data_IF_381559141897
#
_entry.id   IF_381559141897
#
_cell.length_a   1.000
_cell.length_b   1.000
_cell.length_c   1.000
_cell.angle_alpha   90.00
_cell.angle_beta   90.00
_cell.angle_gamma   90.00
#
_symmetry.space_group_name_H-M   'P 1'
#
loop_
_entity.id
_entity.type
_entity.pdbx_description
1 polymer ?
#
# COMPACT_ATOMS: atom_id res chain seq x y z
N UNK A 1 62.55 32.49 30.89
CA UNK A 1 62.04 33.67 29.38
C UNK A 1 61.71 33.12 28.04
N UNK A 2 60.27 33.98 27.93
CA UNK A 2 59.14 34.13 26.74
C UNK A 2 58.66 32.13 26.50
N UNK A 3 56.97 32.30 26.81
CA UNK A 3 56.52 31.90 25.55
C UNK A 3 56.73 31.94 24.43
N UNK A 4 56.11 31.63 23.30
CA UNK A 4 55.03 32.13 22.66
C UNK A 4 53.68 30.92 22.06
N UNK A 5 52.86 31.00 22.34
CA UNK A 5 51.41 30.76 21.33
C UNK A 5 51.09 31.76 20.66
N UNK A 6 50.62 31.10 19.01
CA UNK A 6 48.84 30.67 18.84
C UNK A 6 49.07 30.04 18.15
N UNK A 7 47.81 29.80 17.40
CA UNK A 7 46.79 29.70 17.36
C UNK A 7 46.38 28.66 16.36
N UNK A 8 44.98 27.95 17.22
CA UNK A 8 43.83 27.25 16.23
C UNK A 8 44.19 25.94 15.30
N UNK A 9 43.43 24.98 15.89
CA UNK A 9 42.97 23.74 15.17
C UNK A 9 41.57 23.33 15.55
N UNK A 10 41.05 24.21 14.70
CA UNK A 10 39.08 23.61 14.20
C UNK A 10 39.34 22.39 13.97
N UNK A 11 38.15 21.54 13.96
CA UNK A 11 38.13 20.56 14.15
C UNK A 11 37.45 19.80 13.20
N UNK A 12 38.11 18.85 12.41
CA UNK A 12 37.35 18.20 11.15
C UNK A 12 38.26 16.58 11.05
N UNK A 13 37.00 16.12 11.81
CA UNK A 13 36.71 14.87 10.97
C UNK A 13 37.39 13.77 10.19
N UNK A 14 37.63 12.61 10.51
CA UNK A 14 38.23 11.55 9.30
C UNK A 14 37.50 9.90 10.65
N UNK A 15 36.66 9.71 9.76
CA UNK A 15 36.57 8.20 10.57
C UNK A 15 36.89 7.29 9.86
N UNK A 16 38.22 6.48 10.57
CA UNK A 16 38.91 5.49 10.25
C UNK A 16 38.13 4.12 10.49
N UNK A 17 37.73 3.93 9.07
CA UNK A 17 37.17 2.35 9.04
C UNK A 17 38.17 1.18 9.21
N UNK A 18 37.81 0.29 9.93
CA UNK A 18 38.68 -0.94 10.33
C UNK A 18 38.77 -1.91 9.39
N UNK A 19 39.32 -1.95 8.79
CA UNK A 19 40.19 -3.24 8.00
C UNK A 19 39.88 -4.49 9.04
N UNK A 20 39.62 -6.30 8.80
CA UNK A 20 39.72 -7.15 9.03
C UNK A 20 41.17 -7.75 8.57
N UNK A 21 42.07 -8.17 9.29
CA UNK A 21 43.58 -8.83 8.75
C UNK A 21 42.96 -10.53 8.33
N UNK A 22 43.51 -10.69 7.18
CA UNK A 22 43.64 -11.94 6.95
C UNK A 22 44.60 -12.33 7.07
N UNK A 23 45.12 -13.16 8.28
CA UNK A 23 46.36 -14.15 7.97
C UNK A 23 46.21 -15.23 7.39
N UNK A 24 47.38 -15.19 6.20
CA UNK A 24 47.76 -16.88 5.67
C UNK A 24 49.47 -16.77 5.41
N UNK A 25 49.96 -17.48 6.20
CA UNK A 25 51.55 -17.14 6.18
C UNK A 25 52.27 -17.88 4.91
N UNK A 26 53.03 -17.21 4.65
CA UNK A 26 54.52 -17.89 4.79
C UNK A 26 54.22 -18.71 3.16
N UNK A 27 55.24 -17.60 2.02
CA UNK A 27 57.13 -18.05 1.03
C UNK A 27 56.67 -16.45 0.60
N UNK A 28 58.44 -16.26 0.19
CA UNK A 28 58.75 -15.41 -0.01
C UNK A 28 59.03 -15.02 -1.31
N UNK A 29 58.76 -14.17 -2.61
CA UNK A 29 59.38 -13.63 -3.67
C UNK A 29 59.24 -12.14 -4.11
N UNK A 30 59.27 -11.56 -4.91
CA UNK A 30 59.92 -10.64 -5.02
C UNK A 30 58.93 -9.01 -5.40
N UNK A 31 59.08 -8.15 -5.28
CA UNK A 31 58.65 -6.58 -5.10
C UNK A 31 58.21 -6.71 -7.02
N UNK A 32 57.08 -5.39 -6.98
CA UNK A 32 56.32 -4.90 -8.17
C UNK A 32 55.62 -5.47 -9.28
N UNK A 33 54.47 -5.93 -8.61
CA UNK A 33 53.29 -5.93 -9.78
C UNK A 33 52.00 -6.41 -8.94
N UNK A 34 51.03 -5.63 -8.34
CA UNK A 34 49.91 -5.62 -8.78
C UNK A 34 49.15 -4.45 -7.42
N UNK A 35 49.68 -3.20 -8.05
CA UNK A 35 49.10 -1.51 -7.64
C UNK A 35 47.98 -1.23 -9.21
N UNK A 36 46.72 -2.59 -9.60
CA UNK A 36 45.99 -1.72 -10.32
C UNK A 36 44.78 -2.96 -9.93
N UNK A 37 44.35 -2.22 -9.09
CA UNK A 37 42.83 -2.26 -8.96
C UNK A 37 42.33 -1.63 -9.68
N UNK A 38 41.54 -2.45 -10.87
CA UNK A 38 41.10 -1.61 -11.87
C UNK A 38 39.95 -1.09 -11.73
N UNK A 39 40.37 0.33 -12.14
CA UNK A 39 38.89 1.24 -12.62
C UNK A 39 37.76 1.06 -13.30
N UNK A 40 37.74 -0.06 -13.98
CA UNK A 40 36.96 -0.39 -14.85
C UNK A 40 35.78 -1.17 -14.00
N UNK A 41 35.70 -1.53 -12.45
CA UNK A 41 35.09 -1.93 -11.94
C UNK A 41 34.01 -1.12 -11.08
N UNK A 42 34.51 0.05 -11.49
CA UNK A 42 33.40 1.18 -10.32
C UNK A 42 32.94 1.89 -11.59
N UNK A 43 32.92 2.20 -13.02
CA UNK A 43 32.32 2.17 -13.88
C UNK A 43 30.81 1.23 -14.19
N UNK A 44 30.98 0.02 -14.38
CA UNK A 44 30.11 -1.04 -14.59
C UNK A 44 29.00 -0.42 -13.08
N UNK A 45 29.41 -0.09 -12.02
CA UNK A 45 28.53 -0.26 -10.90
C UNK A 45 27.40 1.09 -10.93
N UNK A 46 27.68 1.94 -11.66
CA UNK A 46 27.17 3.52 -12.07
C UNK A 46 26.05 2.99 -13.11
N UNK A 47 26.01 1.92 -13.69
CA UNK A 47 25.44 1.63 -15.22
C UNK A 47 24.31 0.38 -14.56
N UNK A 48 24.98 -0.40 -13.28
CA UNK A 48 24.06 -1.59 -12.95
C UNK A 48 23.23 -0.47 -12.12
N UNK A 49 23.31 0.22 -11.23
CA UNK A 49 22.59 0.83 -10.77
C UNK A 49 21.62 1.86 -11.57
N UNK A 50 21.79 2.43 -12.10
CA UNK A 50 21.37 3.99 -13.15
C UNK A 50 19.71 2.48 -14.13
N UNK A 51 20.72 1.36 -14.74
CA UNK A 51 19.65 0.25 -15.21
C UNK A 51 18.50 -0.31 -14.26
N UNK A 52 18.91 -0.28 -12.54
CA UNK A 52 18.08 -0.88 -11.67
C UNK A 52 16.81 -0.01 -11.44
N UNK A 53 17.65 1.43 -10.99
CA UNK A 53 16.84 2.35 -10.75
C UNK A 53 15.81 2.42 -12.37
N UNK A 54 16.23 2.81 -13.50
CA UNK A 54 15.51 2.83 -14.22
C UNK A 54 14.15 1.81 -14.70
N UNK A 55 14.47 0.20 -14.53
CA UNK A 55 13.49 -0.95 -14.32
C UNK A 55 12.60 -0.51 -13.40
N UNK A 56 12.79 0.31 -12.11
CA UNK A 56 11.51 -0.03 -11.47
C UNK A 56 10.64 0.95 -11.28
N UNK A 57 11.25 2.18 -11.87
CA UNK A 57 10.87 3.52 -12.31
C UNK A 57 9.71 3.36 -14.06
N UNK A 58 10.35 2.63 -14.71
CA UNK A 58 9.58 2.11 -16.21
C UNK A 58 9.07 1.01 -16.00
N UNK A 59 8.15 0.13 -14.59
CA UNK A 59 7.42 -0.34 -13.91
C UNK A 59 6.15 0.46 -13.46
N UNK A 60 6.66 1.11 -12.67
CA UNK A 60 5.50 1.92 -11.80
C UNK A 60 4.75 2.94 -13.05
N UNK A 61 5.57 3.34 -14.31
CA UNK A 61 4.75 4.31 -15.16
C UNK A 61 4.13 3.41 -15.80
N UNK A 62 4.58 2.23 -16.27
CA UNK A 62 3.27 1.11 -16.94
C UNK A 62 2.57 0.92 -16.32
N UNK A 63 2.42 0.72 -14.73
CA UNK A 63 1.14 0.19 -13.63
C UNK A 63 0.41 1.21 -13.93
N UNK A 64 1.15 2.57 -13.88
CA UNK A 64 0.10 3.87 -14.26
C UNK A 64 -0.33 4.10 -15.29
N UNK A 65 0.27 4.13 -16.26
CA UNK A 65 -0.52 4.12 -17.37
C UNK A 65 -1.62 2.98 -17.94
N UNK A 66 -1.79 2.02 -17.15
CA UNK A 66 -2.21 0.94 -17.14
C UNK A 66 -3.62 1.37 -16.30
N UNK A 67 -3.34 2.11 -15.46
CA UNK A 67 -4.78 2.39 -14.62
C UNK A 67 -5.65 3.81 -15.25
N UNK A 68 -4.73 4.66 -15.90
CA UNK A 68 -5.21 5.78 -17.18
C UNK A 68 -6.39 5.54 -17.30
N UNK A 69 -6.84 4.70 -18.33
CA UNK A 69 -7.60 3.94 -18.93
C UNK A 69 -9.13 4.09 -18.14
N UNK A 70 -9.04 3.31 -16.95
CA UNK A 70 -9.83 2.90 -16.21
C UNK A 70 -10.46 4.36 -15.16
N UNK A 71 -9.49 5.05 -14.93
CA UNK A 71 -9.99 6.36 -14.48
C UNK A 71 -10.81 7.06 -15.89
N UNK A 72 -10.39 7.16 -16.86
CA UNK A 72 -10.90 8.02 -18.14
C UNK A 72 -12.24 7.52 -17.89
N UNK A 73 -12.53 6.36 -17.48
CA UNK A 73 -14.11 5.39 -17.61
C UNK A 73 -14.93 6.11 -16.66
N UNK A 74 -14.59 7.08 -15.60
CA UNK A 74 -15.28 8.00 -15.28
C UNK A 74 -16.09 9.58 -16.01
N UNK A 75 -15.48 9.71 -17.08
CA UNK A 75 -16.03 10.54 -17.86
C UNK A 75 -16.85 10.26 -18.82
N UNK A 76 -16.66 8.61 -19.24
CA UNK A 76 -18.05 8.26 -20.57
C UNK A 76 -19.14 9.10 -20.46
N UNK A 77 -19.67 9.77 -20.84
CA UNK A 77 -21.16 10.35 -21.04
C UNK A 77 -22.53 8.97 -20.81
N UNK A 78 -22.00 7.74 -21.25
CA UNK A 78 -23.03 6.84 -21.38
C UNK A 78 -22.24 5.93 -20.19
N UNK A 79 -22.85 5.63 -18.88
CA UNK A 79 -22.42 4.39 -18.12
C UNK A 79 -22.66 3.38 -18.52
N UNK A 80 -22.23 2.20 -19.41
CA UNK A 80 -22.72 1.18 -19.64
C UNK A 80 -21.47 -0.43 -19.18
N UNK A 81 -21.82 -1.23 -18.65
CA UNK A 81 -21.34 -2.92 -18.23
C UNK A 81 -20.87 -3.23 -19.82
N UNK A 82 -20.39 -2.50 -20.50
CA UNK A 82 -20.20 -2.95 -21.89
C UNK A 82 -18.22 -3.99 -21.65
N UNK A 83 -18.41 -4.47 -23.21
CA UNK A 83 -17.27 -5.06 -23.21
C UNK A 83 -15.89 -3.95 -23.11
N UNK A 84 -15.99 -2.80 -23.15
CA UNK A 84 -14.99 -1.83 -23.10
C UNK A 84 -14.41 -1.43 -21.88
N UNK A 85 -16.17 -1.48 -20.98
CA UNK A 85 -15.44 -1.58 -19.37
C UNK A 85 -14.80 -2.96 -19.09
N UNK A 86 -15.04 -4.15 -19.35
CA UNK A 86 -14.31 -5.22 -19.13
C UNK A 86 -12.91 -5.41 -19.55
N UNK A 87 -12.61 -4.92 -20.53
CA UNK A 87 -11.32 -4.65 -21.26
C UNK A 87 -10.15 -3.80 -20.09
N UNK A 88 -10.93 -2.51 -20.10
CA UNK A 88 -10.40 -1.37 -19.20
C UNK A 88 -10.02 -1.81 -17.85
N UNK A 89 -11.01 -2.62 -17.27
CA UNK A 89 -10.42 -3.24 -15.84
C UNK A 89 -9.63 -4.30 -16.20
N UNK A 90 -9.86 -5.05 -16.77
CA UNK A 90 -8.61 -6.28 -17.70
C UNK A 90 -7.62 -5.46 -17.53
N UNK A 91 -7.07 -4.69 -18.35
CA UNK A 91 -6.06 -3.69 -18.65
C UNK A 91 -5.52 -3.58 -17.56
N UNK A 92 -6.24 -2.58 -16.55
CA UNK A 92 -5.44 -2.40 -15.34
C UNK A 92 -5.37 -3.49 -14.70
N UNK A 93 -5.81 -4.31 -14.39
CA UNK A 93 -5.76 -5.99 -13.22
C UNK A 93 -4.33 -6.19 -13.90
N UNK A 94 -4.14 -6.68 -15.21
CA UNK A 94 -2.99 -7.22 -15.30
C UNK A 94 -1.74 -6.22 -15.10
N UNK A 95 -2.01 -4.89 -15.95
CA UNK A 95 -0.89 -3.99 -15.44
C UNK A 95 -0.19 -4.00 -13.75
N UNK A 96 -1.24 -3.75 -12.68
CA UNK A 96 -0.94 -3.86 -11.29
C UNK A 96 -0.53 -4.84 -11.37
N UNK A 97 -0.95 -5.99 -11.81
CA UNK A 97 -1.14 -7.50 -11.15
C UNK A 97 0.72 -7.81 -11.49
N UNK A 98 0.73 -7.82 -12.45
CA UNK A 98 2.03 -8.15 -13.59
C UNK A 98 3.19 -7.47 -12.80
N UNK A 99 2.94 -6.18 -12.04
CA UNK A 99 3.97 -4.95 -11.55
C UNK A 99 3.95 -6.15 -10.24
N UNK A 100 3.09 -6.30 -9.36
CA UNK A 100 3.18 -6.70 -8.03
C UNK A 100 3.53 -8.27 -8.03
N UNK A 101 3.31 -8.83 -9.10
CA UNK A 101 3.69 -10.43 -9.45
C UNK A 101 5.69 -10.05 -9.46
N UNK A 102 6.01 -9.46 -10.56
CA UNK A 102 7.59 -9.51 -10.75
C UNK A 102 8.26 -8.71 -9.54
N UNK A 103 7.68 -7.61 -8.68
CA UNK A 103 8.10 -7.14 -7.50
C UNK A 103 8.61 -7.91 -6.47
N UNK A 104 7.20 -8.88 -6.70
CA UNK A 104 7.32 -10.65 -5.49
C UNK A 104 8.02 -11.72 -6.01
N UNK A 105 8.80 -11.62 -6.84
CA UNK A 105 9.45 -12.68 -7.19
C UNK A 105 10.81 -12.38 -7.89
N UNK A 106 11.49 -10.53 -7.61
CA UNK A 106 12.66 -10.97 -7.73
C UNK A 106 13.13 -10.16 -6.07
N UNK A 107 12.47 -9.67 -5.37
CA UNK A 107 13.13 -9.30 -3.65
C UNK A 107 12.19 -9.12 -2.87
N UNK A 108 11.88 -9.62 -2.00
CA UNK A 108 11.28 -9.60 -0.79
C UNK A 108 11.11 -7.71 0.09
N UNK A 109 11.55 -7.26 -0.75
CA UNK A 109 11.33 -5.53 0.13
C UNK A 109 10.14 -5.21 0.42
N UNK A 110 10.20 -4.71 1.50
CA UNK A 110 8.51 -3.70 2.45
C UNK A 110 8.69 -2.85 2.19
N UNK A 111 8.91 -2.15 1.06
CA UNK A 111 8.88 -0.70 0.89
C UNK A 111 7.37 -0.14 1.13
N UNK A 112 6.79 0.55 1.40
CA UNK A 112 5.71 1.32 1.26
C UNK A 112 5.10 1.81 -0.30
N UNK A 113 5.52 2.06 -1.24
CA UNK A 113 5.53 2.00 -2.27
C UNK A 113 4.86 0.62 -2.87
N UNK A 114 5.73 -0.88 -2.74
CA UNK A 114 5.40 -2.14 -2.65
C UNK A 114 4.15 -1.94 -1.96
N UNK A 115 3.85 -2.05 -0.82
CA UNK A 115 2.63 -2.00 -0.27
C UNK A 115 1.40 -1.45 -0.85
N UNK A 116 1.81 -0.30 -0.90
CA UNK A 116 0.74 0.51 -1.43
C UNK A 116 0.23 -0.28 -3.43
N UNK A 117 1.16 -0.66 -4.00
CA UNK A 117 0.50 -1.20 -5.62
C UNK A 117 0.23 -2.49 -5.35
N UNK A 118 0.86 -3.54 -3.89
CA UNK A 118 -0.04 -4.79 -3.89
C UNK A 118 -1.19 -4.32 -4.01
N UNK A 119 -1.65 -3.68 -3.05
CA UNK A 119 -2.77 -3.19 -2.64
C UNK A 119 -3.86 -2.39 -3.09
N UNK A 120 -3.06 -1.56 -4.41
CA UNK A 120 -4.17 -1.49 -5.69
C UNK A 120 -4.34 -2.47 -6.76
N UNK A 121 -3.11 -3.27 -6.81
CA UNK A 121 -3.46 -4.56 -7.60
C UNK A 121 -5.14 -5.41 -6.76
N UNK A 122 -4.62 -5.52 -5.75
CA UNK A 122 -5.69 -6.45 -4.97
C UNK A 122 -7.17 -5.73 -4.72
N UNK A 123 -7.15 -4.60 -4.88
CA UNK A 123 -8.69 -3.53 -4.81
C UNK A 123 -8.67 -3.63 -6.07
N UNK A 124 -8.32 -3.28 -7.01
CA UNK A 124 -8.73 -3.52 -8.95
C UNK A 124 -9.52 -5.41 -8.59
N UNK A 125 -8.37 -6.00 -8.46
CA UNK A 125 -9.02 -7.43 -8.61
C UNK A 125 -10.45 -7.71 -7.64
N UNK A 126 -10.51 -7.28 -6.39
CA UNK A 126 -11.49 -7.07 -5.70
C UNK A 126 -12.89 -6.57 -6.63
N UNK A 127 -12.26 -5.11 -6.98
CA UNK A 127 -13.35 -4.65 -7.83
C UNK A 127 -13.99 -5.08 -8.45
N UNK A 128 -13.12 -5.59 -9.42
CA UNK A 128 -13.43 -6.68 -11.09
C UNK A 128 -14.17 -7.94 -10.49
N UNK A 129 -14.15 -8.51 -9.09
CA UNK A 129 -15.09 -9.66 -8.86
C UNK A 129 -16.27 -9.06 -8.29
N UNK A 130 -16.22 -7.98 -7.78
CA UNK A 130 -17.49 -7.42 -7.32
C UNK A 130 -18.37 -6.50 -8.56
N UNK A 131 -17.89 -6.44 -9.23
CA UNK A 131 -18.82 -5.91 -10.72
C UNK A 131 -18.98 -6.87 -11.47
N UNK A 132 -18.39 -8.39 -11.16
CA UNK A 132 -18.58 -9.17 -12.08
C UNK A 132 -19.83 -9.93 -11.63
N UNK A 133 -19.88 -10.24 -10.25
CA UNK A 133 -21.08 -10.83 -9.14
C UNK A 133 -21.88 -10.16 -8.78
N UNK A 134 -22.50 -8.86 -8.74
CA UNK A 134 -23.14 -7.60 -8.12
C UNK A 134 -23.43 -7.07 -9.28
N UNK A 135 -24.44 -6.54 -9.50
CA UNK A 135 -25.20 -5.61 -10.46
C UNK A 135 -25.03 -4.20 -10.01
N UNK A 136 -24.89 -3.70 -9.00
CA UNK A 136 -24.85 -2.59 -8.56
C UNK A 136 -23.00 -2.14 -8.77
N UNK A 137 -22.33 -3.37 -7.73
CA UNK A 137 -20.72 -2.81 -7.93
C UNK A 137 -20.01 -2.44 -9.00
N UNK A 138 -20.49 -2.11 -10.28
CA UNK A 138 -19.78 -1.43 -11.18
C UNK A 138 -20.17 -0.29 -11.36
N UNK A 139 -21.19 0.06 -10.85
CA UNK A 139 -21.31 2.16 -10.78
C UNK A 139 -20.69 2.63 -9.51
N UNK A 140 -19.74 1.96 -8.54
CA UNK A 140 -18.60 2.79 -8.20
C UNK A 140 -17.38 2.46 -8.72
N UNK A 141 -17.05 2.26 -9.99
CA UNK A 141 -15.91 2.63 -10.48
C UNK A 141 -15.79 4.04 -10.83
N UNK A 142 -16.82 4.69 -10.90
CA UNK A 142 -16.41 6.29 -11.25
C UNK A 142 -15.40 7.30 -9.65
N UNK A 143 -16.26 6.28 -8.58
CA UNK A 143 -15.22 6.41 -7.64
C UNK A 143 -13.64 5.92 -7.15
N UNK A 144 -14.18 4.84 -7.43
CA UNK A 144 -12.79 3.56 -7.33
C UNK A 144 -11.85 3.98 -8.03
N UNK A 145 -11.69 3.89 -9.69
CA UNK A 145 -10.94 4.10 -10.38
C UNK A 145 -10.03 5.54 -10.51
N UNK A 146 -10.50 6.88 -10.10
CA UNK A 146 -9.65 7.83 -9.61
C UNK A 146 -8.89 7.66 -8.63
N UNK A 147 -9.94 7.41 -7.24
CA UNK A 147 -8.48 7.13 -5.94
C UNK A 147 -7.93 6.06 -6.51
N UNK A 148 -7.54 4.92 -6.96
CA UNK A 148 -6.70 4.11 -7.38
C UNK A 148 -5.96 4.80 -8.41
N UNK A 149 -5.92 5.32 -9.05
CA UNK A 149 -4.86 6.30 -9.42
C UNK A 149 -4.27 7.23 -8.71
N UNK A 150 -5.04 8.11 -8.00
CA UNK A 150 -3.97 8.86 -7.16
C UNK A 150 -3.28 8.18 -6.25
N UNK A 151 -3.66 6.93 -5.84
CA UNK A 151 -2.78 5.94 -4.81
C UNK A 151 -1.23 5.72 -5.59
N UNK A 152 -1.51 5.08 -6.89
CA UNK A 152 -0.56 4.55 -7.52
C UNK A 152 0.37 5.97 -7.89
N UNK A 153 -0.19 7.13 -8.10
CA UNK A 153 0.77 8.61 -8.83
C UNK A 153 1.58 8.77 -7.12
N UNK A 154 1.18 8.55 -6.24
CA UNK A 154 1.59 8.45 -4.62
C UNK A 154 2.74 7.50 -4.31
N UNK A 155 2.47 6.18 -4.92
CA UNK A 155 3.12 5.08 -4.61
C UNK A 155 4.01 5.15 -5.72
N UNK A 156 4.02 5.10 -6.57
CA UNK A 156 5.13 6.09 -7.91
C UNK A 156 6.25 6.56 -7.26
N UNK A 157 5.56 8.11 -6.47
CA UNK A 157 6.97 9.08 -5.75
C UNK A 157 7.45 8.65 -4.49
N UNK A 158 6.73 7.29 -3.73
CA UNK A 158 7.23 6.88 -2.48
C UNK A 158 8.50 6.37 -2.60
N UNK A 159 8.31 5.20 -3.78
CA UNK A 159 9.08 4.05 -4.08
C UNK A 159 10.70 4.17 -4.36
N UNK A 160 11.28 3.52 -3.57
CA UNK A 160 12.81 3.45 -3.70
C UNK A 160 13.31 3.79 -2.70
N UNK A 161 12.61 3.73 -1.32
CA UNK A 161 13.48 4.11 -0.01
C UNK A 161 12.99 2.72 0.61
N UNK A 162 13.15 1.86 0.38
CA UNK A 162 12.89 0.20 0.74
C UNK A 162 14.09 -0.15 1.69
N UNK A 163 14.04 -0.53 3.30
CA UNK A 163 15.56 -1.62 3.07
C UNK A 163 15.11 -3.23 3.20
N UNK A 164 16.27 -3.85 2.96
CA UNK A 164 15.77 -5.08 2.94
C UNK A 164 15.46 -5.37 4.11
N UNK A 165 13.86 -6.57 4.40
CA UNK A 165 13.20 -7.08 5.19
C UNK A 165 14.41 -8.76 5.58
N UNK A 166 15.00 -8.25 6.85
CA UNK A 166 15.68 -9.21 7.39
C UNK A 166 14.30 -9.91 8.41
N UNK A 167 13.44 -11.00 8.02
CA UNK A 167 12.60 -11.76 8.52
C UNK A 167 13.22 -12.69 9.52
N UNK A 168 12.69 -12.63 10.53
CA UNK A 168 12.91 -13.61 11.99
C UNK A 168 11.74 -14.61 11.96
N UNK A 169 10.74 -14.48 11.47
CA UNK A 169 9.53 -15.20 11.44
C UNK A 169 9.38 -16.12 10.71
N UNK A 170 8.64 -17.57 10.83
CA UNK A 170 8.69 -18.23 9.97
C UNK A 170 7.87 -17.80 8.59
N UNK A 171 8.06 -17.87 7.12
CA UNK A 171 8.11 -17.29 6.21
C UNK A 171 6.12 -17.62 5.95
N UNK A 172 5.67 -18.77 6.26
CA UNK A 172 4.13 -19.19 5.94
C UNK A 172 3.11 -17.69 6.85
N UNK A 173 3.32 -17.83 8.00
CA UNK A 173 2.17 -16.91 8.75
C UNK A 173 2.56 -15.62 8.54
N UNK A 174 4.01 -15.02 7.77
CA UNK A 174 3.89 -13.70 7.59
C UNK A 174 3.67 -13.25 6.16
N UNK A 175 3.41 -14.09 5.19
CA UNK A 175 2.83 -14.53 4.02
C UNK A 175 1.47 -14.45 4.20
N UNK A 176 0.83 -15.42 5.14
CA UNK A 176 -0.42 -15.14 5.42
C UNK A 176 -1.09 -14.11 6.19
N UNK A 177 -0.43 -13.26 7.02
CA UNK A 177 -0.67 -12.29 7.16
C UNK A 177 -0.62 -11.01 6.60
N UNK A 178 0.36 -10.63 5.77
CA UNK A 178 0.35 -9.96 4.55
C UNK A 178 -0.75 -10.10 3.47
N UNK A 179 -1.32 -11.50 3.05
CA UNK A 179 -2.35 -11.71 2.47
C UNK A 179 -3.19 -10.63 3.11
N UNK A 180 -3.54 -11.51 4.41
CA UNK A 180 -4.93 -11.44 4.64
C UNK A 180 -4.68 -9.57 5.13
N UNK A 181 -4.20 -8.82 5.43
CA UNK A 181 -3.72 -6.98 5.62
C UNK A 181 -3.94 -6.68 4.09
N UNK A 182 -3.51 -7.23 3.25
CA UNK A 182 -3.66 -6.38 2.10
C UNK A 182 -4.97 -6.89 1.33
N UNK A 183 -6.62 -7.79 1.39
CA UNK A 183 -7.65 -8.07 1.67
C UNK A 183 -8.14 -7.56 2.53
N UNK A 184 -8.27 -7.15 3.51
CA UNK A 184 -8.65 -5.95 4.50
C UNK A 184 -8.73 -4.81 3.93
N UNK A 185 -7.10 -4.54 3.40
CA UNK A 185 -7.69 -2.89 2.94
C UNK A 185 -8.12 -2.77 1.70
N UNK A 186 -8.22 -3.80 0.79
CA UNK A 186 -9.23 -3.57 -0.41
C UNK A 186 -10.02 -4.03 -0.41
N UNK A 187 -11.43 -4.44 0.82
CA UNK A 187 -12.28 -4.71 1.37
C UNK A 187 -12.85 -3.29 1.89
N UNK A 188 -12.15 -3.00 3.17
CA UNK A 188 -12.60 -1.54 3.29
C UNK A 188 -12.61 -0.45 2.66
N UNK A 189 -11.66 -0.63 1.54
CA UNK A 189 -11.49 0.49 0.40
C UNK A 189 -12.57 0.56 -0.42
N UNK A 190 -13.20 -0.50 -1.31
CA UNK A 190 -14.65 -0.71 -1.64
C UNK A 190 -15.61 -0.41 -0.33
N UNK A 191 -15.66 -0.60 0.39
CA UNK A 191 -16.72 -0.17 1.56
C UNK A 191 -17.03 1.57 1.65
N UNK A 192 -15.42 1.99 2.32
CA UNK A 192 -15.22 3.58 2.10
C UNK A 192 -15.81 4.12 0.96
N UNK A 193 -15.85 3.74 -0.59
CA UNK A 193 -16.16 4.23 -1.61
C UNK A 193 -17.78 3.53 -1.79
N UNK A 194 -18.23 2.92 -1.68
CA UNK A 194 -19.80 2.51 -1.16
C UNK A 194 -20.26 3.49 -0.12
N UNK A 195 -20.01 3.60 0.42
CA UNK A 195 -20.43 4.71 1.70
C UNK A 195 -20.39 6.09 1.45
N UNK A 196 -19.16 6.77 0.83
CA UNK A 196 -18.59 7.97 -0.19
C UNK A 196 -19.70 8.06 -0.99
N UNK A 197 -19.62 6.52 -2.04
CA UNK A 197 -20.77 7.37 -3.01
C UNK A 197 -22.19 7.30 -2.41
N UNK A 198 -23.02 7.07 -1.26
CA UNK A 198 -24.61 6.44 -0.68
C UNK A 198 -24.42 8.76 0.00
N UNK A 199 -23.54 9.23 0.66
CA UNK A 199 -23.39 10.12 1.06
C UNK A 199 -23.41 11.04 0.04
N UNK A 200 -22.42 11.16 -1.23
CA UNK A 200 -22.92 12.02 -2.52
C UNK A 200 -23.93 11.64 -2.81
N UNK A 201 -25.19 10.70 -3.09
CA UNK A 201 -25.81 10.66 -3.47
C UNK A 201 -27.20 11.39 -2.60
N UNK A 202 -27.18 11.19 -1.39
CA UNK A 202 -27.59 11.37 -0.01
C UNK A 202 -27.97 12.79 -0.18
N UNK A 203 -26.65 13.84 -0.48
CA UNK A 203 -26.53 15.14 -0.11
C UNK A 203 -26.98 15.75 -1.95
N UNK A 204 -26.81 15.43 -3.00
CA UNK A 204 -27.08 15.89 -4.33
C UNK A 204 -29.08 15.82 -4.56
N UNK A 205 -29.88 14.85 -3.31
CA UNK A 205 -31.12 14.34 -3.49
C UNK A 205 -31.65 15.79 -2.79
N UNK A 206 -30.76 15.74 -1.54
CA UNK A 206 -31.28 17.05 -0.53
C UNK A 206 -31.08 18.63 -1.10
N UNK A 207 -30.21 18.42 -2.24
CA UNK A 207 -30.20 20.19 -2.88
C UNK A 207 -30.86 19.79 -4.37
N UNK A 208 -31.60 18.92 -4.64
CA UNK A 208 -32.60 18.71 -5.97
C UNK A 208 -31.65 18.78 -6.86
N UNK A 209 -30.47 18.68 -7.23
CA UNK A 209 -29.49 19.19 -8.35
C UNK A 209 -28.14 17.62 -8.79
N UNK A 210 -29.20 16.45 -9.62
CA UNK A 210 -29.10 15.36 -9.49
C UNK A 210 -27.53 16.03 -10.76
N UNK A 211 -26.16 16.06 -10.40
CA UNK A 211 -25.11 16.07 -11.40
C UNK A 211 -24.98 14.60 -12.41
N UNK A 212 -23.98 14.93 -13.42
CA UNK A 212 -23.48 13.38 -14.17
C UNK A 212 -23.04 12.67 -13.55
N UNK A 213 -22.33 13.11 -12.03
CA UNK A 213 -21.66 11.63 -11.61
C UNK A 213 -22.81 10.91 -10.82
N UNK A 214 -23.53 11.67 -10.16
CA UNK A 214 -24.40 11.22 -9.05
C UNK A 214 -25.70 10.09 -9.66
N UNK A 215 -25.76 10.67 -11.08
CA UNK A 215 -26.83 9.69 -11.86
C UNK A 215 -26.19 8.18 -12.05
N UNK A 216 -24.66 8.01 -12.49
CA UNK A 216 -24.10 6.78 -12.36
C UNK A 216 -23.55 5.78 -11.27
N UNK A 217 -23.37 6.91 -10.10
CA UNK A 217 -23.82 5.58 -8.99
C UNK A 217 -24.93 5.21 -8.18
N UNK A 218 -24.69 4.28 -7.47
CA UNK A 218 -25.69 3.16 -7.27
C UNK A 218 -26.65 3.83 -6.02
N UNK A 219 -28.20 3.89 -6.57
CA UNK A 219 -29.19 4.64 -5.64
C UNK A 219 -28.47 3.90 -3.89
N UNK A 220 -29.13 5.21 -2.93
CA UNK A 220 -28.73 5.20 -1.93
C UNK A 220 -28.65 3.85 -1.02
N UNK A 221 -30.53 2.92 -1.34
CA UNK A 221 -30.75 1.90 -1.00
C UNK A 221 -29.67 0.66 -1.34
N UNK A 222 -29.59 0.72 -2.41
CA UNK A 222 -28.60 -0.56 -2.58
C UNK A 222 -27.04 0.07 -2.40
N UNK A 223 -26.47 1.00 -2.69
CA UNK A 223 -25.37 1.63 -2.31
C UNK A 223 -25.20 1.26 -0.44
N UNK A 224 -25.97 1.33 0.45
CA UNK A 224 -26.22 0.75 1.63
C UNK A 224 -26.02 -0.71 2.02
N UNK A 225 -26.90 -1.56 0.82
CA UNK A 225 -27.04 -2.84 1.04
C UNK A 225 -25.82 -3.64 0.72
N UNK A 226 -24.76 -3.00 -0.58
CA UNK A 226 -23.32 -3.28 -0.92
C UNK A 226 -22.10 -3.16 0.19
N UNK A 227 -22.16 -1.60 1.15
CA UNK A 227 -21.44 -1.69 1.70
C UNK A 227 -21.27 -2.20 2.99
N UNK A 228 -22.67 -2.54 3.77
CA UNK A 228 -22.93 -3.66 4.59
C UNK A 228 -22.78 -5.33 4.57
N UNK A 229 -22.47 -5.32 3.26
CA UNK A 229 -21.79 -6.51 2.48
C UNK A 229 -20.04 -7.12 2.65
N UNK A 230 -20.08 -5.90 2.00
CA UNK A 230 -18.74 -5.65 2.15
C UNK A 230 -17.69 -4.84 3.81
N UNK A 231 -18.64 -4.71 4.37
CA UNK A 231 -18.03 -4.42 5.65
C UNK A 231 -18.22 -5.64 6.46
N UNK A 232 -19.39 -6.37 6.50
CA UNK A 232 -19.39 -7.75 6.64
C UNK A 232 -18.29 -9.27 6.35
N UNK A 233 -17.67 -9.01 5.36
CA UNK A 233 -16.47 -9.41 4.76
C UNK A 233 -14.92 -8.31 5.48
N UNK A 234 -15.11 -7.35 5.28
CA UNK A 234 -14.12 -6.67 5.73
C UNK A 234 -14.06 -7.16 7.47
N UNK A 235 -14.94 -6.97 8.07
CA UNK A 235 -15.00 -7.06 9.74
C UNK A 235 -14.29 -8.48 9.94
N UNK A 236 -14.53 -9.78 8.97
CA UNK A 236 -14.16 -11.30 9.29
C UNK A 236 -12.81 -10.78 8.92
N UNK A 237 -12.23 -10.58 7.98
CA UNK A 237 -10.85 -10.79 7.28
C UNK A 237 -10.06 -10.00 8.26
N UNK A 238 -10.56 -8.54 8.55
CA UNK A 238 -10.03 -7.53 9.94
C UNK A 238 -9.97 -8.47 11.15
N UNK A 239 -10.28 -9.37 11.16
CA UNK A 239 -10.35 -10.70 12.35
C UNK A 239 -9.62 -11.34 12.25
N UNK A 240 -9.06 -11.82 11.20
CA UNK A 240 -8.27 -13.25 10.61
C UNK A 240 -7.28 -12.36 10.79
N UNK A 241 -6.98 -10.81 10.08
CA UNK A 241 -6.02 -10.02 9.99
C UNK A 241 -5.17 -9.54 11.64
N UNK A 242 -5.90 -9.68 12.27
CA UNK A 242 -5.40 -9.60 13.90
C UNK A 242 -4.82 -10.78 14.64
N UNK A 243 -5.26 -12.28 14.40
CA UNK A 243 -5.19 -13.55 14.83
C UNK A 243 -4.03 -13.51 14.19
N UNK A 244 -3.64 -13.57 13.06
CA UNK A 244 -2.35 -14.05 12.30
C UNK A 244 -1.09 -13.19 12.19
N UNK A 245 -1.90 -12.01 12.67
CA UNK A 245 -0.53 -10.45 13.23
C UNK A 245 0.13 -10.90 14.71
N UNK A 246 -0.81 -11.72 15.32
CA UNK A 246 -0.97 -11.73 16.69
C UNK A 246 -0.15 -13.41 16.97
N UNK A 247 -0.31 -14.19 15.84
CA UNK A 247 0.23 -15.31 15.69
C UNK A 247 2.22 -15.17 15.22
N UNK A 248 1.87 -14.27 14.13
CA UNK A 248 3.37 -13.71 13.74
C UNK A 248 3.95 -12.89 14.86
N UNK A 249 3.65 -12.54 15.77
CA UNK A 249 3.94 -11.82 17.09
C UNK A 249 5.09 -12.62 18.16
N UNK A 250 4.01 -13.91 17.95
CA UNK A 250 4.33 -14.54 19.45
C UNK A 250 5.40 -15.49 19.08
N UNK A 251 5.52 -15.70 17.60
CA UNK A 251 6.93 -16.77 17.01
C UNK A 251 7.71 -15.59 16.77
N UNK A 252 7.85 -13.92 16.56
CA UNK A 252 8.85 -13.12 16.54
C UNK A 252 9.63 -12.78 18.29
N UNK A 253 8.43 -12.82 18.94
CA UNK A 253 9.02 -12.44 20.30
C UNK A 253 8.64 -12.75 21.43
N UNK A 254 7.64 -14.25 21.38
CA UNK A 254 7.41 -15.15 22.79
C UNK A 254 6.23 -14.53 23.25
N UNK A 255 6.22 -12.69 22.71
CA UNK A 255 4.44 -11.96 23.68
C UNK A 255 3.19 -12.13 22.98
N UNK A 256 2.50 -12.91 22.79
CA UNK A 256 0.83 -13.01 22.30
C UNK A 256 0.65 -11.56 21.91
N UNK A 257 1.11 -10.43 22.45
CA UNK A 257 0.30 -9.04 22.00
C UNK A 257 1.33 -8.04 22.98
N UNK A 258 1.77 -7.14 21.99
CA UNK A 258 2.56 -5.90 22.72
C UNK A 258 1.67 -4.87 21.55
N UNK A 259 1.12 -3.96 22.49
CA UNK A 259 0.10 -2.75 22.12
C UNK A 259 1.35 -1.26 21.62
N UNK A 260 1.73 -1.84 20.24
CA UNK A 260 2.22 -1.33 19.60
C UNK A 260 1.00 -0.33 18.63
N UNK A 261 1.66 1.29 17.91
CA UNK A 261 0.32 2.17 17.69
C UNK A 261 -0.05 1.46 16.71
N UNK A 262 0.47 0.38 15.64
CA UNK A 262 -0.37 -0.38 14.65
C UNK A 262 -1.37 -1.36 15.12
N UNK A 263 -1.50 -1.55 16.10
CA UNK A 263 -1.74 -2.78 16.52
C UNK A 263 -2.83 -2.03 17.46
N UNK A 264 -3.14 -1.05 17.97
CA UNK A 264 -3.90 -0.37 18.47
C UNK A 264 -4.69 0.29 17.89
N UNK A 265 -4.47 1.05 16.75
CA UNK A 265 -5.26 1.42 15.42
C UNK A 265 -6.53 0.17 14.60
N UNK A 266 -5.34 -0.78 14.85
CA UNK A 266 -6.24 -1.70 14.43
C UNK A 266 -7.61 -2.58 14.79
N UNK A 267 -7.52 -2.53 16.51
CA UNK A 267 -8.27 -2.85 17.16
C UNK A 267 -9.28 -2.25 17.31
N UNK A 268 -9.07 -0.35 17.06
CA UNK A 268 -10.11 0.29 17.32
C UNK A 268 -10.64 0.35 16.42
N UNK A 269 -10.25 0.12 15.00
CA UNK A 269 -10.81 -0.24 13.76
C UNK A 269 -12.02 -1.10 13.77
N UNK A 270 -11.29 -2.29 14.35
CA UNK A 270 -12.24 -3.79 14.30
C UNK A 270 -13.62 -3.62 15.45
N UNK A 271 -12.96 -2.78 16.59
CA UNK A 271 -14.44 -2.28 17.28
C UNK A 271 -15.20 -1.23 16.51
N UNK A 272 -14.89 -0.20 15.80
CA UNK A 272 -15.45 1.00 15.17
C UNK A 272 -16.21 -0.03 14.04
N UNK A 273 -16.30 -0.69 13.41
CA UNK A 273 -16.96 -1.47 12.10
C UNK A 273 -17.88 -2.49 12.90
N UNK A 274 -17.23 -3.51 13.67
CA UNK A 274 -18.23 -4.41 14.68
C UNK A 274 -19.46 -3.26 15.09
N UNK A 275 -19.18 -2.58 16.06
CA UNK A 275 -20.27 -1.88 16.33
C UNK A 275 -21.03 -0.99 15.31
N UNK A 276 -20.69 -0.27 13.94
CA UNK A 276 -21.58 -0.20 13.46
C UNK A 276 -22.18 -1.33 12.27
N UNK A 277 -21.72 -2.07 12.53
CA UNK A 277 -22.62 -3.45 11.84
C UNK A 277 -23.46 -3.84 13.04
N UNK A 278 -23.10 -3.88 14.18
CA UNK A 278 -24.44 -3.71 15.31
C UNK A 278 -25.49 -3.12 15.67
N UNK A 279 -24.94 -1.83 14.95
CA UNK A 279 -25.58 -0.17 14.76
C UNK A 279 -26.95 -1.16 13.95
N UNK A 280 -26.38 -1.76 12.65
CA UNK A 280 -27.11 -1.30 11.63
C UNK A 280 -27.95 -2.63 11.81
N UNK A 281 -27.86 -3.62 12.75
CA UNK A 281 -28.91 -4.64 13.03
C UNK A 281 -29.79 -4.12 13.91
N UNK A 282 -29.45 -3.85 14.70
CA UNK A 282 -30.41 -3.07 16.19
C UNK A 282 -31.22 -1.99 16.29
N UNK A 283 -30.07 -1.17 15.52
CA UNK A 283 -30.79 0.62 15.55
C UNK A 283 -31.33 1.18 13.90
N UNK A 284 -31.11 0.01 13.18
CA UNK A 284 -31.33 0.68 12.12
C UNK A 284 -30.50 2.05 11.45
N UNK A 285 -29.17 2.10 12.01
CA UNK A 285 -28.54 3.19 11.79
C UNK A 285 -28.28 3.53 10.21
N UNK A 286 -29.17 4.38 9.66
CA UNK A 286 -28.70 4.58 8.08
C UNK A 286 -28.29 6.25 7.82
N UNK A 287 -28.24 6.04 6.39
CA UNK A 287 -27.47 7.36 5.70
C UNK A 287 -26.06 8.21 6.50
N UNK A 288 -25.98 9.54 6.54
CA UNK A 288 -24.55 10.22 6.44
C UNK A 288 -23.68 9.39 7.58
N UNK A 289 -24.74 9.27 9.00
CA UNK A 289 -23.74 8.91 10.03
C UNK A 289 -23.21 7.46 9.82
N UNK A 290 -23.79 6.66 9.36
CA UNK A 290 -23.04 5.28 9.20
C UNK A 290 -22.28 5.59 7.89
N UNK A 291 -22.29 6.41 7.15
CA UNK A 291 -21.52 6.58 6.35
C UNK A 291 -20.15 7.21 7.00
N UNK A 292 -19.97 8.47 7.37
CA UNK A 292 -19.16 8.64 8.20
C UNK A 292 -18.44 7.91 9.06
N UNK A 293 -18.93 7.07 10.14
CA UNK A 293 -18.38 5.85 10.60
C UNK A 293 -17.40 5.28 9.42
N UNK A 294 -18.12 4.69 8.67
CA UNK A 294 -17.24 3.48 7.78
C UNK A 294 -15.92 4.64 7.35
N UNK A 295 -16.11 5.84 7.04
CA UNK A 295 -14.81 6.52 6.39
C UNK A 295 -14.15 7.18 7.42
N UNK A 296 -13.91 6.73 8.66
CA UNK A 296 -13.58 7.06 10.04
C UNK A 296 -12.58 5.85 10.18
N UNK A 297 -13.28 4.49 10.18
CA UNK A 297 -12.52 2.94 10.31
C UNK A 297 -11.76 3.13 9.18
N UNK A 298 -11.93 3.35 7.70
CA UNK A 298 -11.18 3.14 7.00
C UNK A 298 -9.73 4.68 6.69
N UNK A 299 -9.94 5.62 7.38
CA UNK A 299 -8.53 6.27 7.78
C UNK A 299 -7.80 5.30 9.06
N UNK A 300 -8.78 4.83 9.88
CA UNK A 300 -7.78 4.47 10.76
C UNK A 300 -6.82 3.29 10.62
N UNK A 301 -7.57 2.75 9.44
CA UNK A 301 -7.21 1.60 8.90
C UNK A 301 -5.85 1.85 7.68
N UNK A 302 -6.27 2.70 7.03
CA UNK A 302 -4.54 3.32 6.51
C UNK A 302 -3.90 4.06 7.12
N UNK A 303 -4.42 4.65 8.02
CA UNK A 303 -3.33 5.21 9.45
C UNK A 303 -2.31 3.70 9.93
N UNK A 304 -3.00 2.68 10.31
CA UNK A 304 -2.16 1.74 10.86
C UNK A 304 -1.42 0.79 9.55
N UNK A 305 -1.83 0.87 8.61
CA UNK A 305 -0.71 -0.25 7.72
C UNK A 305 0.03 0.63 6.88
N UNK A 306 0.00 1.37 5.58
CA UNK A 306 0.59 2.83 5.31
C UNK A 306 1.10 3.73 5.89
N UNK A 307 0.46 4.07 6.99
CA UNK A 307 0.39 5.51 7.36
C UNK A 307 1.68 5.31 8.54
N UNK A 308 1.74 4.44 9.26
CA UNK A 308 2.88 4.29 10.12
C UNK A 308 4.24 3.93 9.19
N UNK A 309 4.45 3.46 8.32
CA UNK A 309 5.37 3.39 7.26
C UNK A 309 5.39 4.94 7.06
N UNK A 310 4.37 5.55 6.59
CA UNK A 310 4.42 6.79 5.93
C UNK A 310 5.24 7.91 7.16
N UNK A 311 4.94 7.57 8.09
CA UNK A 311 5.70 8.48 9.30
C UNK A 311 7.19 8.10 9.42
N UNK A 312 7.39 7.02 9.44
CA UNK A 312 8.54 6.10 9.47
C UNK A 312 9.61 6.31 8.65
N UNK A 313 9.41 6.40 7.46
CA UNK A 313 10.18 6.48 6.29
C UNK A 313 10.27 7.77 5.40
N UNK A 314 8.68 8.96 5.85
CA UNK A 314 8.84 10.50 5.19
C UNK A 314 9.57 11.22 6.05
N UNK A 315 8.91 11.47 7.48
CA UNK A 315 8.90 12.25 8.36
C UNK A 315 9.68 11.96 9.03
N UNK A 316 10.88 10.68 9.46
CA UNK A 316 11.68 10.32 10.47
C UNK A 316 12.80 9.73 9.66
#
# INVERSE_FOLDING_TARGET
>A
MRCPRPAATTSATTFAISTPSCLFGGKSMPAARACQVDEHLCLGGNNGIVAAMSGSILLNLLALVSLLPAALLAFRPVAARDGVFWGVIIFAAAGSGAWAWLQLSQSWQTDLGVALWVSIATTVLLFAALAAFSRVGWRLAPLVMPYLLLLGLLASVISGHGQPMVASAPAVWLDLHILVSVLTYGLLTLAAMASLAVFLQERALKKKRPGPLTRMLPAVVEGESLNGRLLMAGQIILGLGIATGMATQYFETGSLLRLDHKALLSLVSFALIGALLLGHRVCGVRGRLAARVVLAAYLLVTLAYPGVKFVTQVLL
#
